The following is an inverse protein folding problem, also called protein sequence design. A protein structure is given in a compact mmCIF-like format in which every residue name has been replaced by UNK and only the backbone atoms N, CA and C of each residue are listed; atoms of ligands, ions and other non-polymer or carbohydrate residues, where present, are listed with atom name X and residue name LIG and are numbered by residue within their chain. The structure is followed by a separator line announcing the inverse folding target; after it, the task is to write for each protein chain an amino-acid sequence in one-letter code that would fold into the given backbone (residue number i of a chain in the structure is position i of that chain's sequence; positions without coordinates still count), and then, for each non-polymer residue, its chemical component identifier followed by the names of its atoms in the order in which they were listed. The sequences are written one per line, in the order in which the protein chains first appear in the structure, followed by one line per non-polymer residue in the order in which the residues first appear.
data_IF_821645316606
#
_entry.id   IF_821645316606
#
_cell.length_a   1.000
_cell.length_b   1.000
_cell.length_c   1.000
_cell.angle_alpha   90.00
_cell.angle_beta   90.00
_cell.angle_gamma   90.00
#
_symmetry.space_group_name_H-M   'P 1'
#
loop_
_entity.id
_entity.type
_entity.pdbx_description
1 polymer ?
#
# COMPACT_ATOMS: atom_id res chain seq x y z
N UNK A 1 68.35 -16.45 -32.61
CA UNK A 1 67.83 -15.86 -30.97
C UNK A 1 66.47 -15.03 -31.70
N UNK A 2 65.08 -15.52 -31.48
CA UNK A 2 63.77 -14.50 -32.04
C UNK A 2 63.17 -15.85 -31.02
N UNK A 3 62.86 -15.61 -29.98
CA UNK A 3 62.37 -16.58 -29.19
C UNK A 3 59.93 -15.79 -29.19
N UNK A 4 59.92 -16.65 -29.81
CA UNK A 4 57.68 -16.06 -29.91
C UNK A 4 57.74 -16.83 -28.11
N UNK A 5 57.20 -15.88 -27.78
CA UNK A 5 55.80 -16.06 -26.49
C UNK A 5 54.78 -15.92 -27.08
N UNK A 6 53.78 -17.35 -26.56
CA UNK A 6 52.67 -17.55 -27.45
C UNK A 6 52.22 -17.42 -26.33
N UNK A 7 50.76 -17.05 -25.93
CA UNK A 7 50.20 -16.57 -24.36
C UNK A 7 49.47 -17.64 -23.91
N UNK A 8 49.06 -17.67 -22.84
CA UNK A 8 48.62 -18.93 -22.07
C UNK A 8 47.57 -18.13 -20.85
N UNK A 9 47.60 -16.31 -21.40
CA UNK A 9 46.57 -15.41 -20.30
C UNK A 9 45.48 -15.05 -20.30
N UNK A 10 45.17 -15.46 -21.87
CA UNK A 10 44.03 -15.07 -22.42
C UNK A 10 42.78 -15.81 -22.19
N UNK A 11 42.82 -17.14 -21.77
CA UNK A 11 41.70 -18.02 -21.31
C UNK A 11 41.01 -18.15 -20.48
N UNK A 12 42.05 -18.15 -19.14
CA UNK A 12 41.40 -17.84 -18.02
C UNK A 12 40.38 -16.25 -17.79
N UNK A 13 40.67 -15.04 -18.57
CA UNK A 13 39.49 -14.36 -17.94
C UNK A 13 38.36 -14.16 -18.95
N UNK A 14 38.57 -15.10 -19.72
CA UNK A 14 37.03 -15.30 -20.66
C UNK A 14 36.07 -16.45 -20.09
N UNK A 15 36.87 -17.45 -18.99
CA UNK A 15 35.85 -18.21 -18.08
C UNK A 15 35.35 -17.08 -16.67
N UNK A 16 35.64 -16.01 -16.57
CA UNK A 16 35.46 -15.51 -15.68
C UNK A 16 34.28 -13.99 -15.92
N UNK A 17 34.05 -13.68 -17.43
CA UNK A 17 33.38 -13.29 -17.66
C UNK A 17 31.94 -13.58 -18.23
N UNK A 18 31.74 -14.26 -17.91
CA UNK A 18 30.46 -14.73 -18.61
C UNK A 18 29.37 -15.40 -17.46
N UNK A 19 29.49 -15.10 -16.38
CA UNK A 19 28.46 -15.26 -15.26
C UNK A 19 28.06 -13.95 -14.17
N UNK A 20 28.11 -12.73 -15.50
CA UNK A 20 27.28 -11.54 -14.38
C UNK A 20 26.48 -11.28 -15.79
N UNK A 21 26.13 -11.69 -17.19
CA UNK A 21 24.98 -11.35 -17.40
C UNK A 21 24.12 -11.90 -17.39
N UNK A 22 22.97 -11.96 -15.88
CA UNK A 22 22.39 -12.36 -15.89
C UNK A 22 21.01 -11.04 -16.01
N UNK A 23 20.73 -11.60 -17.29
CA UNK A 23 19.69 -10.75 -17.97
C UNK A 23 18.52 -10.04 -17.17
N UNK A 24 18.13 -9.37 -16.87
CA UNK A 24 17.50 -8.41 -16.53
C UNK A 24 15.74 -9.20 -17.58
N UNK A 25 15.30 -10.67 -16.74
CA UNK A 25 14.54 -10.91 -16.95
C UNK A 25 13.19 -9.77 -17.97
N UNK A 26 13.18 -10.22 -19.25
CA UNK A 26 12.04 -9.20 -20.07
C UNK A 26 11.35 -9.07 -18.88
N UNK A 27 11.42 -7.21 -18.59
CA UNK A 27 10.47 -6.83 -17.34
C UNK A 27 8.99 -7.22 -18.91
N UNK A 28 8.30 -7.84 -18.43
CA UNK A 28 6.91 -8.44 -18.80
C UNK A 28 6.40 -6.90 -18.98
N UNK A 29 5.18 -6.94 -19.93
CA UNK A 29 4.53 -5.19 -20.13
C UNK A 29 3.79 -4.57 -19.42
N UNK A 30 4.45 -3.79 -19.20
CA UNK A 30 4.23 -2.44 -18.08
C UNK A 30 3.76 -1.33 -19.14
N UNK A 31 2.36 -1.16 -18.81
CA UNK A 31 1.42 -0.01 -19.14
C UNK A 31 1.09 0.84 -18.04
N UNK A 32 1.67 2.06 -17.75
CA UNK A 32 1.06 3.04 -17.33
C UNK A 32 -0.33 3.65 -17.21
N UNK A 33 -1.18 4.19 -16.51
CA UNK A 33 -2.56 5.19 -16.96
C UNK A 33 -2.39 6.02 -15.77
N UNK A 34 -2.87 7.10 -16.27
CA UNK A 34 -3.91 8.13 -14.65
C UNK A 34 -4.84 7.67 -14.72
N UNK A 35 -5.13 7.39 -13.11
CA UNK A 35 -6.23 6.93 -12.80
C UNK A 35 -7.27 8.11 -12.40
N UNK A 36 -6.43 9.23 -11.73
CA UNK A 36 -7.27 10.49 -11.55
C UNK A 36 -6.25 11.75 -11.93
N UNK A 37 -6.47 12.69 -12.94
CA UNK A 37 -5.00 13.96 -13.03
C UNK A 37 -6.15 15.37 -13.47
N UNK A 38 -6.22 16.29 -12.48
CA UNK A 38 -6.97 17.67 -12.98
C UNK A 38 -5.89 18.65 -12.71
N UNK A 39 -5.88 20.01 -13.85
CA UNK A 39 -4.51 20.81 -13.24
C UNK A 39 -5.24 21.50 -11.54
N UNK A 40 -4.31 21.75 -11.21
CA UNK A 40 -4.47 22.83 -10.06
C UNK A 40 -4.73 22.06 -9.19
N UNK A 41 -4.66 20.53 -9.42
CA UNK A 41 -5.16 19.64 -8.01
C UNK A 41 -4.21 18.81 -7.90
N UNK A 42 -4.56 17.82 -6.19
CA UNK A 42 -3.78 16.99 -6.10
C UNK A 42 -4.64 15.39 -5.83
N UNK A 43 -4.13 14.58 -6.53
CA UNK A 43 -4.98 13.11 -5.85
C UNK A 43 -3.55 12.25 -5.01
N UNK A 44 -3.70 12.06 -4.03
CA UNK A 44 -2.74 11.37 -3.14
C UNK A 44 -3.17 9.74 -2.36
N UNK A 45 -2.44 9.50 -1.74
CA UNK A 45 -2.55 8.44 -0.53
C UNK A 45 -3.20 6.89 -0.86
N UNK A 46 -3.34 6.60 -1.85
CA UNK A 46 -4.75 5.25 -1.81
C UNK A 46 -3.95 4.20 -0.67
N UNK A 47 -2.84 4.23 0.00
CA UNK A 47 -2.68 3.02 1.11
C UNK A 47 -3.52 3.72 2.30
N UNK A 48 -3.86 4.87 2.83
CA UNK A 48 -4.36 5.31 3.66
C UNK A 48 -6.15 4.98 3.16
N UNK A 49 -6.44 4.90 2.37
CA UNK A 49 -8.09 3.97 1.80
C UNK A 49 -8.20 2.92 1.60
N UNK A 50 -8.69 2.22 0.88
CA UNK A 50 -8.93 0.64 0.32
C UNK A 50 -8.96 0.84 -1.48
N UNK A 51 -8.45 -0.89 -1.49
CA UNK A 51 -9.05 -1.28 -2.89
C UNK A 51 -9.26 -2.47 -2.88
N UNK A 52 -10.29 -2.75 -3.92
CA UNK A 52 -11.36 -3.80 -3.78
C UNK A 52 -11.71 -4.26 -5.41
N UNK A 53 -12.17 -5.64 -5.75
CA UNK A 53 -11.84 -6.18 -6.87
C UNK A 53 -12.68 -6.92 -7.50
N UNK A 54 -13.55 -6.96 -8.29
CA UNK A 54 -14.24 -8.39 -8.24
C UNK A 54 -14.33 -8.73 -10.15
N UNK A 55 -13.19 -8.89 -10.21
CA UNK A 55 -12.37 -9.32 -11.43
C UNK A 55 -11.72 -8.21 -12.56
N UNK A 56 -12.71 -7.80 -13.49
CA UNK A 56 -12.41 -6.48 -14.25
C UNK A 56 -12.79 -5.16 -13.53
N UNK A 57 -14.16 -5.42 -12.66
CA UNK A 57 -13.85 -4.15 -11.84
C UNK A 57 -13.20 -3.98 -10.99
N UNK A 58 -12.45 -2.84 -10.83
CA UNK A 58 -12.04 -2.16 -9.42
C UNK A 58 -12.05 -0.72 -8.84
N UNK A 59 -11.95 -1.06 -7.76
CA UNK A 59 -12.55 0.34 -7.26
C UNK A 59 -11.16 0.37 -5.95
N UNK A 60 -11.21 1.66 -5.93
CA UNK A 60 -9.59 2.43 -5.40
C UNK A 60 -10.16 3.47 -4.89
N UNK A 61 -9.80 4.01 -3.09
CA UNK A 61 -9.94 5.30 -2.59
C UNK A 61 -8.66 6.12 -2.49
N UNK A 62 -8.93 6.98 -2.80
CA UNK A 62 -7.87 8.19 -2.80
C UNK A 62 -8.05 9.79 -2.20
N UNK A 63 -7.40 10.24 -1.43
CA UNK A 63 -7.70 12.02 -0.87
C UNK A 63 -7.67 12.47 -2.10
N UNK A 64 -8.32 13.63 -2.62
CA UNK A 64 -8.48 14.60 -3.48
C UNK A 64 -8.35 16.22 -3.39
N UNK A 65 -7.69 16.88 -3.43
CA UNK A 65 -7.65 18.64 -2.72
C UNK A 65 -6.85 19.12 -4.12
N UNK A 66 -6.41 20.60 -3.84
CA UNK A 66 -5.86 21.72 -3.93
C UNK A 66 -4.44 21.14 -4.00
N UNK A 67 -3.33 21.50 -4.91
CA UNK A 67 -1.89 21.66 -5.24
C UNK A 67 -1.92 23.14 -4.93
N UNK A 68 -0.90 23.29 -3.38
CA UNK A 68 -0.02 24.07 -3.06
C UNK A 68 1.56 23.83 -3.10
N UNK A 69 2.04 24.91 -3.76
CA UNK A 69 3.54 24.58 -3.19
C UNK A 69 3.96 25.08 -2.14
N UNK A 70 4.35 24.24 -1.36
CA UNK A 70 4.83 24.06 -0.09
C UNK A 70 6.33 23.55 0.08
N UNK A 71 6.99 23.78 -0.93
CA UNK A 71 8.25 23.81 -1.15
C UNK A 71 8.70 21.75 -1.09
N UNK A 72 10.08 21.64 -0.88
CA UNK A 72 10.69 20.28 -1.20
C UNK A 72 10.24 18.90 -0.12
N UNK A 73 10.26 19.51 0.76
CA UNK A 73 9.94 18.91 2.14
C UNK A 73 8.55 18.70 2.69
N UNK A 74 8.17 18.97 2.13
CA UNK A 74 6.16 18.98 2.38
C UNK A 74 5.67 18.25 1.25
N UNK A 75 4.24 17.74 1.65
CA UNK A 75 3.42 17.64 0.90
C UNK A 75 2.68 18.41 0.25
N UNK A 76 2.66 18.63 -1.05
CA UNK A 76 2.66 20.21 -1.88
C UNK A 76 1.09 20.45 -2.01
N UNK A 77 0.19 20.00 -1.12
CA UNK A 77 -1.04 20.12 -0.54
C UNK A 77 -1.80 21.45 0.09
N UNK A 78 -3.00 21.86 -0.61
CA UNK A 78 -3.57 23.05 -0.09
C UNK A 78 -4.16 22.67 0.98
N UNK A 79 -3.37 23.51 2.87
CA UNK A 79 -3.86 22.91 3.93
C UNK A 79 -5.39 23.50 4.66
N UNK A 80 -5.25 24.87 3.79
CA UNK A 80 -6.75 25.71 3.51
C UNK A 80 -7.84 25.66 2.53
N UNK A 81 -7.54 24.40 1.86
CA UNK A 81 -8.79 23.85 0.84
C UNK A 81 -9.29 22.70 1.78
N UNK A 82 -10.48 22.24 1.01
CA UNK A 82 -11.38 21.18 1.51
C UNK A 82 -10.87 20.20 0.60
N UNK A 83 -10.15 19.00 1.59
CA UNK A 83 -9.94 17.81 0.96
C UNK A 83 -11.21 16.74 1.17
N UNK A 84 -11.46 15.90 0.09
CA UNK A 84 -12.25 15.31 0.30
C UNK A 84 -11.71 13.73 -0.51
N UNK A 85 -12.32 12.32 0.32
CA UNK A 85 -12.07 11.26 0.01
C UNK A 85 -12.64 10.28 -0.79
N UNK A 86 -12.00 10.73 -2.51
CA UNK A 86 -12.78 10.18 -3.93
C UNK A 86 -12.71 8.63 -3.79
N UNK A 87 -13.30 7.78 -4.63
CA UNK A 87 -13.43 6.77 -4.86
C UNK A 87 -12.98 6.89 -6.35
N UNK A 88 -12.55 6.09 -7.11
CA UNK A 88 -11.87 6.02 -8.73
C UNK A 88 -12.12 4.21 -9.24
N UNK A 89 -13.59 4.09 -9.83
CA UNK A 89 -13.62 2.66 -10.34
C UNK A 89 -13.76 2.80 -11.87
N UNK A 90 -12.58 1.69 -11.96
CA UNK A 90 -12.47 0.64 -13.62
C UNK A 90 -13.78 -0.28 -14.02
N UNK A 91 -13.93 -0.41 -14.92
CA UNK A 91 -14.85 -1.65 -15.04
C UNK A 91 -13.98 -2.50 -16.43
N UNK A 92 -13.17 -2.22 -16.59
CA UNK A 92 -12.10 -2.97 -17.97
C UNK A 92 -10.57 -3.35 -17.50
N UNK A 93 -10.76 -3.75 -16.19
CA UNK A 93 -9.60 -4.32 -15.06
C UNK A 93 -8.12 -2.91 -15.46
N UNK A 94 -8.34 -2.21 -15.06
CA UNK A 94 -7.87 -0.66 -14.88
C UNK A 94 -7.57 -0.02 -15.98
N UNK A 95 -8.19 -0.14 -17.63
CA UNK A 95 -7.67 0.70 -18.51
C UNK A 95 -7.97 1.94 -18.67
N UNK A 96 -9.32 2.38 -17.72
CA UNK A 96 -10.19 3.31 -17.99
C UNK A 96 -10.67 3.93 -16.69
N UNK A 97 -11.35 4.85 -16.08
CA UNK A 97 -11.51 5.13 -14.44
C UNK A 97 -12.43 6.29 -14.60
N UNK A 98 -13.57 5.99 -13.75
CA UNK A 98 -14.52 7.10 -13.00
C UNK A 98 -14.36 7.47 -11.96
N UNK A 99 -14.73 8.77 -11.26
CA UNK A 99 -13.92 9.26 -10.11
C UNK A 99 -14.93 9.11 -9.79
N UNK A 100 -15.96 9.27 -8.50
CA UNK A 100 -17.01 9.21 -7.84
C UNK A 100 -16.77 9.85 -6.36
N UNK A 101 -17.77 10.56 -5.54
CA UNK A 101 -17.44 11.51 -4.45
C UNK A 101 -18.83 10.48 -3.02
N UNK A 102 -18.08 9.73 -2.78
CA UNK A 102 -19.31 8.80 -2.00
C UNK A 102 -19.77 9.98 -1.08
N UNK A 103 -19.25 10.86 -0.57
CA UNK A 103 -19.41 11.62 0.78
C UNK A 103 -20.47 12.66 0.08
N UNK A 104 -20.74 12.81 -1.47
CA UNK A 104 -21.52 14.03 -1.98
C UNK A 104 -23.23 14.30 -1.24
N UNK A 105 -23.13 12.85 -0.80
CA UNK A 105 -25.24 12.78 -1.06
C UNK A 105 -25.45 12.46 0.62
N UNK A 106 -24.69 12.07 1.14
CA UNK A 106 -25.06 11.64 2.75
C UNK A 106 -24.06 11.14 3.50
N UNK A 107 -22.62 11.63 3.08
CA UNK A 107 -21.13 11.86 3.92
C UNK A 107 -20.65 10.40 4.06
N UNK A 108 -20.95 9.74 3.16
CA UNK A 108 -20.13 8.24 3.14
C UNK A 108 -18.99 8.68 3.35
N UNK A 109 -18.10 7.66 4.19
CA UNK A 109 -16.39 7.71 4.23
C UNK A 109 -15.88 9.18 4.64
N UNK A 110 -16.67 10.10 4.91
CA UNK A 110 -16.44 11.16 5.56
C UNK A 110 -16.02 10.76 7.01
N UNK A 111 -14.87 11.31 7.23
CA UNK A 111 -14.50 10.92 8.68
C UNK A 111 -14.21 12.41 9.61
N UNK A 112 -14.72 12.41 11.08
CA UNK A 112 -14.60 13.64 11.40
C UNK A 112 -13.41 14.14 11.51
N UNK A 113 -12.88 15.53 11.79
CA UNK A 113 -11.79 16.02 12.05
C UNK A 113 -11.09 15.82 13.54
N UNK A 114 -10.14 15.24 13.44
CA UNK A 114 -8.85 14.73 14.89
C UNK A 114 -7.84 14.79 14.02
N UNK A 115 -7.77 15.39 12.44
CA UNK A 115 -6.54 15.87 11.94
C UNK A 115 -6.03 14.28 10.95
N UNK A 116 -6.62 13.35 10.61
CA UNK A 116 -6.69 12.61 9.93
C UNK A 116 -6.73 12.86 8.11
N UNK A 117 -7.24 14.13 8.05
CA UNK A 117 -6.87 14.99 6.75
C UNK A 117 -5.33 16.33 7.10
N UNK A 118 -5.19 16.35 5.59
CA UNK A 118 -4.07 16.96 5.40
C UNK A 118 -4.66 18.50 4.86
N UNK A 119 -6.00 18.63 4.08
CA UNK A 119 -6.65 20.23 4.14
C UNK A 119 -7.86 19.96 5.39
N UNK A 120 -8.82 20.86 4.73
CA UNK A 120 -10.08 20.76 5.51
C UNK A 120 -11.19 20.23 5.38
N UNK A 121 -11.78 19.49 6.33
CA UNK A 121 -13.44 18.83 6.21
C UNK A 121 -13.87 19.38 5.56
N UNK A 122 -14.47 19.25 4.34
CA UNK A 122 -15.91 19.47 3.83
C UNK A 122 -17.20 19.57 4.45
N UNK A 123 -17.43 21.06 4.08
CA UNK A 123 -18.85 21.58 5.30
C UNK A 123 -20.21 21.51 4.95
N UNK A 124 -20.21 21.01 3.28
CA UNK A 124 -21.17 20.57 2.59
C UNK A 124 -22.04 19.61 3.09
N UNK A 125 -21.57 18.55 3.72
CA UNK A 125 -22.41 17.46 4.67
C UNK A 125 -21.59 17.42 5.95
N UNK A 126 -22.93 16.62 6.68
CA UNK A 126 -22.14 16.54 8.47
C UNK A 126 -21.50 15.10 7.88
N UNK A 127 -20.30 14.88 8.86
CA UNK A 127 -19.33 14.03 8.85
C UNK A 127 -20.57 13.20 9.92
N UNK A 128 -21.01 11.66 9.28
CA UNK A 128 -21.69 10.85 10.01
C UNK A 128 -20.81 10.68 10.97
N UNK A 129 -22.27 10.14 12.53
CA UNK A 129 -21.73 9.87 13.58
C UNK A 129 -21.80 7.86 14.02
N UNK A 130 -20.80 7.79 14.41
CA UNK A 130 -21.25 6.22 14.71
C UNK A 130 -22.44 5.19 14.88
N UNK A 131 -22.71 4.73 14.34
CA UNK A 131 -23.85 3.58 14.52
C UNK A 131 -23.39 2.46 15.63
N UNK A 132 -24.58 1.55 16.00
CA UNK A 132 -24.15 0.14 16.93
C UNK A 132 -23.94 -0.73 15.68
N UNK A 133 -22.85 -1.63 15.90
CA UNK A 133 -22.02 -2.61 14.64
C UNK A 133 -23.66 -3.77 14.39
N UNK A 134 -23.64 -3.87 13.42
CA UNK A 134 -24.24 -5.05 12.94
C UNK A 134 -23.37 -5.96 11.97
N UNK A 135 -24.29 -7.21 12.50
CA UNK A 135 -23.47 -8.28 11.41
C UNK A 135 -22.77 -8.60 9.96
N UNK A 136 -21.65 -8.10 9.60
CA UNK A 136 -21.80 -8.04 8.67
C UNK A 136 -20.87 -9.69 8.16
N UNK A 137 -21.82 -10.01 6.66
CA UNK A 137 -21.44 -11.32 6.15
C UNK A 137 -20.26 -10.79 4.72
N UNK A 138 -19.04 -11.40 5.72
CA UNK A 138 -17.76 -11.27 4.99
C UNK A 138 -17.37 -11.54 3.63
N UNK A 139 -18.37 -13.50 3.73
CA UNK A 139 -18.03 -13.76 2.62
C UNK A 139 -19.17 -13.43 1.07
N UNK A 140 -19.79 -11.81 1.27
CA UNK A 140 -20.63 -11.57 0.28
C UNK A 140 -19.83 -11.03 -1.36
N UNK A 141 -19.94 -11.39 -2.27
CA UNK A 141 -19.11 -11.39 -3.21
C UNK A 141 -19.48 -10.31 -4.28
N UNK A 142 -19.97 -9.23 -3.09
CA UNK A 142 -19.90 -7.53 -3.61
C UNK A 142 -19.27 -6.84 -2.54
N UNK A 143 -18.70 -7.17 -1.21
CA UNK A 143 -18.32 -7.32 -0.35
C UNK A 143 -16.95 -5.84 -0.46
N UNK A 144 -17.54 -4.44 -0.38
CA UNK A 144 -16.26 -3.97 0.33
C UNK A 144 -16.26 -3.34 1.44
N UNK A 145 -15.17 -3.30 2.31
CA UNK A 145 -15.03 -3.28 3.48
C UNK A 145 -13.62 -1.97 3.96
N UNK A 146 -13.78 -1.13 4.76
CA UNK A 146 -13.10 -0.30 4.78
C UNK A 146 -12.72 -0.17 6.35
N UNK A 147 -11.56 0.34 6.62
CA UNK A 147 -11.36 0.92 7.87
C UNK A 147 -10.84 2.09 7.87
N UNK A 148 -11.07 3.43 8.44
CA UNK A 148 -10.27 4.86 8.21
C UNK A 148 -9.95 5.13 10.00
N UNK A 149 -9.21 5.52 10.00
CA UNK A 149 -8.38 6.59 11.12
C UNK A 149 -9.07 8.01 10.68
N UNK A 150 -9.64 7.73 12.30
CA UNK A 150 -10.02 9.80 12.62
C UNK A 150 -8.31 10.89 12.85
N UNK A 151 -7.21 10.02 13.62
CA UNK A 151 -5.92 11.29 13.16
C UNK A 151 -5.22 10.13 13.00
N UNK A 152 -3.87 10.90 12.90
CA UNK A 152 -2.52 10.08 13.10
C UNK A 152 -1.90 10.33 14.25
N UNK A 153 -2.29 10.46 14.95
CA UNK A 153 -1.60 10.26 16.61
C UNK A 153 -2.55 9.32 17.77
N UNK A 154 -3.70 8.50 17.15
CA UNK A 154 -4.09 7.39 17.68
C UNK A 154 -5.29 8.05 18.46
N UNK A 155 -6.41 7.84 17.83
CA UNK A 155 -8.06 8.21 18.30
C UNK A 155 -8.82 6.99 17.85
N UNK A 156 -9.64 7.15 18.09
CA UNK A 156 -10.79 5.66 17.39
C UNK A 156 -10.97 5.81 15.92
N UNK A 157 -10.91 4.44 15.62
CA UNK A 157 -11.29 4.66 13.96
C UNK A 157 -13.20 3.81 13.59
N UNK A 158 -12.94 4.02 12.23
CA UNK A 158 -14.36 3.45 11.79
C UNK A 158 -14.08 2.63 11.03
N UNK A 159 -15.52 1.90 10.75
CA UNK A 159 -15.23 0.84 9.80
C UNK A 159 -16.91 1.52 8.59
N UNK A 160 -16.56 0.98 7.29
CA UNK A 160 -17.47 1.39 6.58
C UNK A 160 -17.79 -0.53 5.86
N UNK A 161 -19.13 -0.26 5.76
CA UNK A 161 -19.00 -1.76 4.66
C UNK A 161 -19.74 -1.11 3.17
N UNK A 162 -19.89 -1.95 2.09
CA UNK A 162 -20.79 -2.20 1.08
C UNK A 162 -21.09 -3.72 0.50
N UNK A 163 -22.31 -3.68 0.04
CA UNK A 163 -22.85 -4.80 -0.29
C UNK A 163 -22.97 -4.50 -2.18
N UNK A 164 -23.02 -3.51 -2.52
CA UNK A 164 -22.95 -2.92 -3.79
C UNK A 164 -21.75 -2.85 -4.57
N UNK A 165 -20.21 -3.34 -4.15
CA UNK A 165 -19.22 -2.77 -4.51
C UNK A 165 -19.28 -0.94 -4.45
N UNK A 166 -19.11 -0.97 -3.24
CA UNK A 166 -18.88 0.72 -3.07
C UNK A 166 -19.21 1.36 -3.54
N UNK A 167 -20.89 1.75 -3.97
CA UNK A 167 -21.61 2.99 -4.69
C UNK A 167 -23.07 3.19 -3.69
N UNK A 168 -23.18 1.94 -2.34
CA UNK A 168 -23.85 2.80 -1.41
C UNK A 168 -23.05 2.33 -0.03
N UNK A 169 -22.64 3.00 0.78
CA UNK A 169 -22.13 2.26 2.21
C UNK A 169 -22.79 2.57 3.56
N UNK A 170 -22.61 1.47 4.46
CA UNK A 170 -23.28 1.52 5.85
C UNK A 170 -22.22 1.72 6.76
N UNK A 171 -22.29 2.54 7.95
CA UNK A 171 -21.54 2.67 8.48
C UNK A 171 -21.55 4.20 9.15
N UNK A 172 -20.61 4.72 9.85
CA UNK A 172 -19.71 4.40 10.27
C UNK A 172 -20.00 3.49 11.77
N UNK A 173 -19.21 2.13 11.83
CA UNK A 173 -19.77 1.76 13.44
C UNK A 173 -17.95 2.01 13.82
N UNK A 174 -18.22 1.59 14.95
CA UNK A 174 -16.60 2.12 15.87
C UNK A 174 -15.91 0.96 15.76
N UNK A 175 -14.72 1.02 15.99
CA UNK A 175 -13.59 0.36 15.89
C UNK A 175 -12.75 0.92 17.30
N UNK A 176 -12.85 -0.25 18.58
CA UNK A 176 -12.22 0.30 19.48
C UNK A 176 -10.39 0.43 19.50
N UNK A 177 -10.38 1.44 20.51
CA UNK A 177 -8.80 1.56 20.53
C UNK A 177 -7.70 0.43 21.16
N UNK A 178 -8.02 -0.90 21.35
CA UNK A 178 -7.62 -2.13 21.94
C UNK A 178 -6.42 -1.72 22.90
N UNK A 179 -7.15 -0.89 23.94
CA UNK A 179 -6.50 -0.82 25.07
C UNK A 179 -5.02 0.49 24.93
N UNK A 180 -5.01 0.93 23.89
CA UNK A 180 -3.98 1.81 23.42
C UNK A 180 -4.41 3.63 23.19
N UNK A 181 -3.44 4.46 23.24
CA UNK A 181 -4.21 5.37 22.91
C UNK A 181 -4.94 5.72 21.67
N UNK A 182 -4.75 5.25 20.56
CA UNK A 182 -5.40 4.93 19.94
C UNK A 182 -4.94 3.89 18.25
N UNK A 183 -5.66 4.27 17.14
CA UNK A 183 -5.62 3.46 16.00
C UNK A 183 -5.44 4.26 14.90
N UNK A 184 -3.95 4.26 13.95
CA UNK A 184 -3.83 4.70 12.68
C UNK A 184 -4.50 3.53 11.84
N UNK A 185 -5.95 3.17 11.80
CA UNK A 185 -6.29 2.45 11.01
C UNK A 185 -6.42 2.65 9.60
N UNK A 186 -5.92 1.76 9.08
CA UNK A 186 -5.71 1.67 7.23
C UNK A 186 -6.02 0.51 6.99
N UNK A 187 -6.87 0.29 5.70
CA UNK A 187 -7.38 -1.15 5.02
C UNK A 187 -6.53 -2.23 4.85
N UNK A 188 -6.35 -3.36 5.47
CA UNK A 188 -5.27 -3.98 5.63
C UNK A 188 -6.41 -5.17 6.11
N UNK A 189 -6.79 -6.13 6.01
CA UNK A 189 -7.88 -7.38 6.42
C UNK A 189 -7.69 -9.20 5.50
N UNK A 190 -7.62 -10.13 6.19
CA UNK A 190 -7.79 -11.35 5.91
C UNK A 190 -9.36 -11.73 6.03
N UNK A 191 -9.99 -12.41 5.17
CA UNK A 191 -11.20 -13.00 5.43
C UNK A 191 -11.19 -14.74 5.74
N UNK A 192 -11.98 -14.60 6.62
CA UNK A 192 -11.53 -16.25 7.28
C UNK A 192 -12.43 -17.06 7.40
N UNK A 193 -13.88 -16.25 7.26
CA UNK A 193 -15.26 -16.87 6.76
C UNK A 193 -16.38 -15.75 6.72
N UNK A 194 -17.57 -16.31 6.94
CA UNK A 194 -18.97 -15.53 6.67
C UNK A 194 -18.85 -14.05 7.84
N UNK A 195 -18.28 -14.78 9.07
CA UNK A 195 -18.11 -13.66 9.98
C UNK A 195 -17.14 -13.66 10.88
N UNK A 196 -15.57 -14.04 10.10
CA UNK A 196 -14.64 -14.57 10.46
C UNK A 196 -13.77 -13.19 10.15
N UNK A 197 -12.97 -12.57 10.47
CA UNK A 197 -12.11 -11.52 9.62
C UNK A 197 -11.12 -10.74 10.67
N UNK A 198 -9.99 -10.72 9.97
CA UNK A 198 -8.49 -10.34 10.80
C UNK A 198 -8.59 -8.96 10.48
N UNK A 199 -7.95 -7.90 11.05
CA UNK A 199 -7.10 -6.59 10.77
C UNK A 199 -5.99 -6.75 11.25
N UNK A 200 -4.85 -5.76 10.41
CA UNK A 200 -3.80 -5.21 10.72
C UNK A 200 -3.62 -4.06 11.07
N UNK A 201 -3.68 -3.63 11.99
CA UNK A 201 -3.67 -2.00 12.13
C UNK A 201 -2.54 -1.78 12.67
N UNK A 202 -2.19 -0.06 12.88
CA UNK A 202 -1.23 0.90 13.00
C UNK A 202 -1.75 1.33 14.36
N UNK A 203 -1.30 0.71 15.94
CA UNK A 203 -1.68 1.15 16.75
C UNK A 203 -0.34 2.23 17.65
N UNK A 204 -0.86 2.97 18.80
CA UNK A 204 0.21 4.20 18.84
C UNK A 204 1.12 3.07 20.05
N UNK A 205 2.12 3.37 19.94
CA UNK A 205 3.14 2.62 21.08
C UNK A 205 2.92 3.19 22.47
N UNK A 206 3.55 2.76 23.11
CA UNK A 206 3.64 3.42 24.82
C UNK A 206 3.69 4.45 25.05
N UNK A 207 4.46 5.36 24.31
CA UNK A 207 4.84 6.83 24.18
C UNK A 207 3.80 7.46 23.75
N UNK A 208 2.76 7.24 23.65
CA UNK A 208 1.74 7.82 22.61
C UNK A 208 1.52 8.33 21.04
N UNK A 209 2.86 7.87 20.64
CA UNK A 209 3.12 8.57 18.86
C UNK A 209 2.45 7.02 18.03
N UNK A 210 2.43 7.18 16.92
CA UNK A 210 1.96 6.18 16.24
C UNK A 210 3.31 5.43 16.20
N UNK A 211 3.03 3.90 15.96
CA UNK A 211 4.14 3.16 15.46
C UNK A 211 4.50 1.67 15.89
N UNK A 212 3.14 0.87 16.05
CA UNK A 212 3.35 -0.39 16.06
C UNK A 212 2.14 -1.19 15.70
N UNK A 213 2.48 -2.49 15.15
CA UNK A 213 1.30 -3.11 13.78
C UNK A 213 0.78 -4.09 15.30
N UNK A 214 -0.81 -4.17 15.21
CA UNK A 214 -1.08 -4.96 16.14
C UNK A 214 -2.45 -6.21 15.10
N UNK A 215 -2.43 -7.40 15.60
CA UNK A 215 -3.52 -8.07 14.63
C UNK A 215 -4.54 -7.99 15.34
N UNK A 216 -5.80 -8.28 15.18
CA UNK A 216 -7.26 -8.35 15.66
C UNK A 216 -8.37 -8.91 14.86
N UNK A 217 -9.05 -10.01 16.09
CA UNK A 217 -10.02 -10.70 14.98
C UNK A 217 -11.35 -10.35 15.55
N UNK A 218 -12.94 -10.52 14.39
CA UNK A 218 -13.56 -10.64 14.84
C UNK A 218 -14.32 -11.93 14.69
N UNK A 219 -15.19 -12.68 15.16
CA UNK A 219 -15.91 -14.08 14.73
C UNK A 219 -17.31 -13.69 14.72
N UNK A 220 -18.09 -12.85 14.90
CA UNK A 220 -19.43 -12.12 14.90
C UNK A 220 -19.53 -11.53 13.94
N UNK A 221 -19.31 -11.18 12.68
CA UNK A 221 -19.28 -10.26 11.63
C UNK A 221 -19.14 -8.72 12.10
N UNK A 222 -18.10 -8.24 12.52
CA UNK A 222 -17.33 -7.49 12.89
C UNK A 222 -18.53 -6.60 14.08
N UNK A 223 -19.24 -7.49 14.97
CA UNK A 223 -19.95 -6.85 15.95
C UNK A 223 -18.84 -6.75 17.22
N UNK A 224 -17.95 -7.55 17.58
CA UNK A 224 -17.05 -7.19 18.49
C UNK A 224 -15.69 -7.42 17.83
N UNK A 225 -14.91 -7.29 18.13
CA UNK A 225 -13.44 -7.02 18.23
C UNK A 225 -12.38 -7.90 19.19
N UNK A 226 -11.57 -8.69 18.71
CA UNK A 226 -10.40 -8.69 20.17
C UNK A 226 -9.13 -8.83 19.29
N UNK A 227 -8.16 -8.12 20.88
CA UNK A 227 -6.55 -8.01 20.67
C UNK A 227 -6.19 -9.56 20.38
N UNK A 228 -5.67 -9.79 19.22
CA UNK A 228 -4.86 -10.95 19.31
C UNK A 228 -3.48 -10.89 19.99
N UNK A 229 -2.75 -9.96 19.32
CA UNK A 229 -1.19 -9.83 19.35
C UNK A 229 -0.93 -8.59 18.70
N UNK A 230 0.20 -8.25 18.99
CA UNK A 230 1.25 -7.27 18.24
C UNK A 230 2.01 -8.06 17.62
N UNK A 231 2.42 -7.33 16.31
CA UNK A 231 3.27 -8.09 15.25
C UNK A 231 4.57 -7.25 15.06
N UNK A 232 5.83 -7.99 16.38
CA UNK A 232 7.17 -7.47 16.23
C UNK A 232 6.92 -7.35 17.69
N UNK A 233 8.40 -6.53 17.93
CA UNK A 233 8.63 -5.77 19.14
C UNK A 233 8.77 -4.00 19.02
N UNK A 234 8.24 -3.58 20.03
CA UNK A 234 7.86 -1.88 20.24
C UNK A 234 9.26 -1.27 19.56
N UNK A 235 9.39 -0.62 17.97
CA UNK A 235 10.47 0.01 17.75
C UNK A 235 10.59 1.69 18.31
N UNK A 236 12.27 1.74 18.16
CA UNK A 236 12.41 3.12 18.79
C UNK A 236 11.50 4.57 17.54
N UNK A 237 12.32 3.92 16.44
CA UNK A 237 10.87 4.63 15.38
C UNK A 237 9.52 4.03 15.22
N UNK A 238 9.32 3.97 14.26
CA UNK A 238 7.64 3.22 13.97
C UNK A 238 8.12 1.87 13.07
N UNK A 239 6.98 1.05 12.75
CA UNK A 239 6.15 -0.66 12.20
C UNK A 239 5.05 0.49 12.51
N UNK A 240 4.15 0.95 10.71
CA UNK A 240 2.98 0.98 10.93
C UNK A 240 3.13 0.31 8.90
N UNK A 241 1.44 0.47 8.68
CA UNK A 241 1.03 0.56 7.90
C UNK A 241 1.30 -0.95 6.75
N UNK A 242 0.83 -1.94 7.78
CA UNK A 242 0.86 -3.24 7.20
C UNK A 242 0.37 -3.97 6.15
N UNK A 243 0.69 -4.68 5.00
CA UNK A 243 0.48 -5.37 4.59
C UNK A 243 0.54 -6.73 4.27
N UNK A 244 -0.76 -7.29 4.31
CA UNK A 244 -0.88 -9.08 4.60
C UNK A 244 -1.48 -9.39 3.92
N UNK A 245 -1.13 -10.78 3.87
CA UNK A 245 -1.40 -12.15 3.02
C UNK A 245 -1.48 -13.87 3.64
N UNK A 246 -2.50 -14.01 3.42
CA UNK A 246 -3.13 -15.78 3.92
C UNK A 246 -2.11 -16.60 2.98
N UNK A 247 -1.47 -17.12 3.60
CA UNK A 247 -0.23 -18.11 3.18
C UNK A 247 -0.94 -19.76 2.86
N UNK A 248 -1.85 -20.12 3.92
CA UNK A 248 -2.36 -21.26 3.89
C UNK A 248 -3.18 -21.47 4.96
N UNK A 249 -3.98 -21.85 5.73
CA UNK A 249 -5.45 -21.92 7.02
C UNK A 249 -4.63 -21.81 7.79
N UNK A 250 -3.50 -21.24 8.30
CA UNK A 250 -2.85 -21.02 9.81
C UNK A 250 -1.85 -20.09 9.35
N UNK A 251 -0.58 -19.72 8.31
CA UNK A 251 0.18 -19.47 8.06
C UNK A 251 -0.49 -18.11 7.39
N UNK A 252 0.27 -16.74 8.22
CA UNK A 252 0.12 -15.15 7.56
C UNK A 252 1.88 -14.26 7.28
N UNK A 253 1.40 -13.99 6.64
CA UNK A 253 2.66 -12.68 6.18
C UNK A 253 2.18 -11.77 6.43
N UNK A 254 2.70 -10.42 7.28
CA UNK A 254 2.91 -8.97 6.83
C UNK A 254 4.40 -8.74 6.96
N UNK A 255 4.06 -7.57 6.19
CA UNK A 255 5.30 -6.56 5.66
C UNK A 255 4.35 -5.45 6.52
N UNK A 256 5.76 -4.36 7.04
CA UNK A 256 5.57 -3.43 7.28
C UNK A 256 6.41 -1.90 7.20
N UNK A 257 6.25 -0.55 6.83
CA UNK A 257 6.44 0.19 6.64
C UNK A 257 7.56 1.01 8.32
N UNK A 258 8.68 0.67 8.04
CA UNK A 258 10.00 0.89 9.17
C UNK A 258 10.57 1.91 8.84
N UNK A 259 10.76 2.68 9.79
CA UNK A 259 11.56 3.85 9.91
C UNK A 259 12.42 3.66 11.48
N UNK A 260 13.38 4.08 11.08
CA UNK A 260 14.76 3.55 12.65
C UNK A 260 15.76 4.80 12.19
N UNK A 261 15.92 6.06 13.15
CA UNK A 261 16.87 6.70 12.76
C UNK A 261 16.43 7.49 10.99
N UNK A 262 17.34 7.27 10.61
CA UNK A 262 17.63 7.92 9.35
C UNK A 262 17.59 6.51 8.37
N UNK A 263 17.40 5.01 8.54
CA UNK A 263 17.16 3.80 8.18
C UNK A 263 15.62 4.18 7.76
N UNK A 264 14.70 4.03 6.62
CA UNK A 264 13.78 3.52 5.93
C UNK A 264 13.62 2.22 4.98
N UNK A 265 12.94 1.26 5.42
CA UNK A 265 13.09 -0.29 5.15
C UNK A 265 11.51 -0.47 4.94
N UNK A 266 11.33 -2.28 5.14
CA UNK A 266 10.08 -2.81 4.78
C UNK A 266 10.87 -4.36 5.38
N UNK A 267 9.87 -4.40 6.52
CA UNK A 267 10.35 -5.58 7.43
C UNK A 267 9.36 -6.57 7.64
N UNK A 268 9.23 -8.08 7.62
CA UNK A 268 8.31 -8.68 7.25
C UNK A 268 8.28 -9.87 8.72
N UNK A 269 7.71 -10.13 9.09
CA UNK A 269 6.80 -11.66 10.04
C UNK A 269 5.80 -12.34 9.53
N UNK A 270 6.36 -13.17 10.08
CA UNK A 270 5.34 -14.62 9.87
C UNK A 270 4.47 -15.09 11.36
N UNK A 271 3.12 -15.25 10.93
CA UNK A 271 2.60 -16.37 12.10
C UNK A 271 2.23 -17.88 11.29
N UNK A 272 2.43 -18.88 11.70
CA UNK A 272 1.60 -20.02 11.77
C UNK A 272 0.82 -20.57 12.62
N UNK A 273 0.05 -19.77 13.53
CA UNK A 273 -1.01 -19.97 14.29
C UNK A 273 -1.74 -18.96 13.83
N UNK A 274 -2.66 -18.75 13.25
CA UNK A 274 -3.65 -17.43 12.72
C UNK A 274 -3.26 -16.40 13.57
N UNK A 275 -2.02 -15.39 13.17
CA UNK A 275 -1.81 -14.20 14.10
C UNK A 275 -1.49 -14.29 15.28
N UNK A 276 -1.64 -15.64 16.46
CA UNK A 276 -1.18 -15.65 17.79
C UNK A 276 -0.15 -15.27 17.85
N UNK A 277 1.12 -15.69 17.33
CA UNK A 277 2.58 -15.44 17.61
C UNK A 277 3.19 -15.26 16.16
N UNK A 278 3.74 -14.26 16.35
CA UNK A 278 4.49 -13.75 14.98
C UNK A 278 6.26 -13.70 15.28
N UNK A 279 6.67 -14.44 13.95
CA UNK A 279 8.42 -14.90 13.97
C UNK A 279 9.06 -13.94 12.92
N UNK A 280 9.80 -13.06 13.22
CA UNK A 280 10.92 -12.07 11.92
C UNK A 280 11.02 -13.17 10.91
N UNK A 281 11.10 -12.04 9.95
CA UNK A 281 12.01 -12.81 8.76
C UNK A 281 12.58 -11.87 8.20
N UNK A 282 13.88 -12.13 7.33
CA UNK A 282 14.97 -11.07 6.14
C UNK A 282 13.61 -10.08 5.90
N UNK A 283 14.40 -8.91 6.19
CA UNK A 283 13.63 -7.39 5.05
C UNK A 283 13.68 -8.13 3.67
N UNK A 284 12.33 -7.88 3.17
CA UNK A 284 11.99 -7.66 2.04
C UNK A 284 13.16 -6.69 1.51
N UNK A 285 13.35 -5.22 2.10
CA UNK A 285 13.52 -4.46 1.55
C UNK A 285 14.14 -3.53 2.49
N UNK A 286 15.58 -3.64 2.39
CA UNK A 286 16.92 -2.89 3.00
C UNK A 286 16.74 -1.10 2.77
N UNK A 287 15.89 -0.70 1.49
CA UNK A 287 16.31 0.77 1.41
C UNK A 287 15.21 1.03 0.65
N UNK A 288 13.95 1.97 0.81
CA UNK A 288 12.94 2.66 -0.05
C UNK A 288 13.51 4.31 0.10
N UNK A 289 14.32 4.88 -0.08
CA UNK A 289 14.93 5.96 0.15
C UNK A 289 14.74 7.06 1.17
N UNK A 290 13.54 7.84 0.86
CA UNK A 290 12.69 8.28 2.03
C UNK A 290 11.47 7.89 2.25
N UNK A 291 11.55 6.58 2.29
CA UNK A 291 10.61 5.39 2.78
C UNK A 291 8.67 5.80 2.11
N UNK A 292 8.74 4.21 1.84
CA UNK A 292 6.82 4.17 1.72
C UNK A 292 6.19 2.83 2.33
N UNK A 293 5.25 3.00 2.43
CA UNK A 293 4.46 1.67 2.32
C UNK A 293 4.70 0.24 1.70
N UNK A 294 4.55 -0.76 1.93
CA UNK A 294 4.20 -1.63 1.10
C UNK A 294 2.73 -1.97 0.62
N UNK A 295 2.80 -2.65 -0.38
CA UNK A 295 1.19 -3.32 -0.70
C UNK A 295 1.82 -4.88 -1.15
N UNK A 296 0.95 -5.81 -0.75
CA UNK A 296 1.03 -7.22 -1.00
C UNK A 296 -0.14 -7.75 -1.18
N UNK A 297 0.00 -9.21 -2.41
CA UNK A 297 -0.66 -9.86 -2.17
C UNK A 297 -0.49 -10.77 -2.50
N UNK A 298 -1.05 -12.46 -2.59
CA UNK A 298 -0.73 -13.89 -3.35
C UNK A 298 -0.86 -13.62 -4.30
N UNK A 299 -0.75 -13.97 -5.12
CA UNK A 299 -0.78 -14.30 -6.51
C UNK A 299 -1.99 -15.40 -7.47
N UNK A 300 -2.32 -15.93 -8.13
CA UNK A 300 -3.30 -16.69 -8.66
C UNK A 300 -2.30 -18.42 -8.47
N UNK A 301 -1.29 -17.86 -8.91
CA UNK A 301 0.16 -18.80 -9.18
C UNK A 301 0.55 -19.29 -8.04
N UNK A 302 0.38 -18.61 -6.87
CA UNK A 302 0.89 -19.28 -5.55
C UNK A 302 2.14 -18.30 -4.91
N UNK A 303 2.58 -17.36 -5.72
CA UNK A 303 3.70 -16.60 -5.16
C UNK A 303 3.25 -15.38 -4.70
N UNK A 304 4.19 -14.52 -4.04
CA UNK A 304 3.60 -13.59 -3.42
C UNK A 304 4.04 -12.21 -4.18
N UNK A 305 3.64 -11.30 -4.78
CA UNK A 305 4.00 -9.91 -5.13
C UNK A 305 4.05 -9.44 -4.06
N UNK A 306 5.12 -8.38 -3.92
CA UNK A 306 5.64 -7.56 -2.70
C UNK A 306 5.41 -5.48 -3.82
N UNK A 307 4.93 -4.88 -3.78
CA UNK A 307 4.46 -3.41 -4.34
C UNK A 307 5.03 -2.58 -3.00
N UNK A 308 6.11 -1.36 -3.80
CA UNK A 308 6.92 -0.18 -2.53
C UNK A 308 6.80 0.44 -3.61
N UNK A 309 6.98 1.92 -3.36
CA UNK A 309 7.81 3.24 -4.15
C UNK A 309 9.23 3.47 -3.30
N UNK A 310 10.03 3.31 -3.90
CA UNK A 310 11.41 3.86 -3.85
C UNK A 310 11.35 5.56 -3.78
N UNK A 311 11.93 6.35 -2.48
CA UNK A 311 11.64 7.81 -2.80
C UNK A 311 13.53 8.53 -2.49
N UNK A 312 13.65 8.77 -3.71
CA UNK A 312 15.12 9.35 -3.62
C UNK A 312 14.89 11.07 -3.21
N UNK A 313 15.84 11.76 -3.05
CA UNK A 313 15.96 13.05 -2.77
C UNK A 313 15.85 13.56 -4.13
N UNK A 314 15.08 15.04 -3.90
CA UNK A 314 15.03 16.02 -5.46
C UNK A 314 16.69 16.57 -5.77
N UNK A 315 17.55 16.52 -4.86
CA UNK A 315 18.42 16.95 -5.72
C UNK A 315 19.16 15.94 -6.14
N UNK A 316 19.09 14.60 -5.15
CA UNK A 316 19.64 13.57 -6.55
C UNK A 316 19.38 13.28 -7.34
N UNK A 317 17.99 13.33 -8.05
CA UNK A 317 17.09 13.45 -9.08
C UNK A 317 17.64 14.60 -9.92
N UNK A 318 17.58 15.69 -9.31
CA UNK A 318 17.80 16.31 -10.34
C UNK A 318 19.51 16.59 -10.86
N UNK A 319 20.23 16.00 -9.90
CA UNK A 319 21.44 15.59 -9.95
C UNK A 319 22.29 14.55 -10.63
N UNK A 320 20.93 13.93 -11.27
CA UNK A 320 21.18 12.76 -12.01
C UNK A 320 21.98 11.32 -10.97
N UNK A 321 21.63 11.50 -10.14
CA UNK A 321 22.84 10.55 -8.80
C UNK A 321 21.61 9.33 -8.31
N UNK A 322 20.24 9.73 -8.34
CA UNK A 322 19.10 8.81 -7.89
C UNK A 322 17.56 9.14 -8.33
N UNK A 323 16.54 7.96 -8.57
CA UNK A 323 15.26 8.21 -9.10
C UNK A 323 14.39 7.67 -8.09
N UNK A 324 13.15 8.32 -8.30
CA UNK A 324 12.11 8.06 -7.24
C UNK A 324 11.12 6.54 -8.21
N UNK A 325 11.05 5.78 -7.75
CA UNK A 325 10.56 4.27 -8.45
C UNK A 325 9.50 3.69 -7.77
N UNK A 326 8.63 3.09 -8.89
CA UNK A 326 7.50 1.91 -7.86
C UNK A 326 8.54 0.95 -8.45
N UNK A 327 8.25 -0.28 -7.95
CA UNK A 327 8.83 -1.69 -7.60
C UNK A 327 8.20 -2.76 -7.16
N UNK A 328 8.49 -3.86 -7.79
CA UNK A 328 8.07 -4.72 -7.31
C UNK A 328 9.13 -6.00 -7.16
N UNK A 329 8.67 -6.79 -6.03
CA UNK A 329 9.63 -7.97 -5.46
C UNK A 329 8.55 -8.89 -5.55
N UNK A 330 8.92 -10.45 -5.80
CA UNK A 330 8.50 -11.67 -5.96
C UNK A 330 9.05 -12.81 -5.00
N UNK A 331 8.48 -13.06 -4.30
CA UNK A 331 8.74 -14.72 -3.16
C UNK A 331 8.13 -15.88 -3.97
N UNK A 332 8.99 -17.04 -3.77
CA UNK A 332 8.90 -18.47 -4.79
C UNK A 332 8.24 -19.00 -2.79
N UNK A 333 8.77 -18.31 -2.23
CA UNK A 333 8.70 -19.55 -1.02
C UNK A 333 7.83 -18.68 0.06
N UNK A 334 7.32 -18.37 0.10
CA UNK A 334 5.85 -17.64 0.99
C UNK A 334 6.63 -16.55 1.73
N UNK A 335 7.45 -15.62 1.17
CA UNK A 335 7.89 -15.07 1.81
C UNK A 335 9.61 -14.99 2.53
N UNK A 336 10.26 -16.28 2.28
CA UNK A 336 11.64 -16.20 2.95
C UNK A 336 12.06 -15.69 2.28
N UNK A 337 12.18 -15.80 1.37
CA UNK A 337 13.35 -14.65 0.01
C UNK A 337 12.48 -14.18 -0.89
N UNK A 338 13.56 -13.06 -1.67
CA UNK A 338 13.22 -12.30 -2.07
C UNK A 338 13.75 -12.22 -3.67
N UNK A 339 13.27 -11.86 -4.64
CA UNK A 339 14.04 -11.44 -6.20
C UNK A 339 15.21 -9.91 -5.87
N UNK A 340 15.22 -9.75 -7.46
CA UNK A 340 15.60 -8.48 -7.36
C UNK A 340 14.03 -7.77 -7.85
N UNK A 341 14.68 -6.13 -7.18
CA UNK A 341 13.84 -5.38 -7.92
C UNK A 341 13.26 -5.72 -9.04
N UNK A 342 12.23 -5.55 -9.49
CA UNK A 342 11.34 -5.40 -10.83
C UNK A 342 11.28 -3.80 -11.00
N UNK A 343 11.47 -2.69 -11.86
CA UNK A 343 11.20 -1.92 -11.39
C UNK A 343 9.79 -1.13 -12.38
N UNK A 344 9.04 -1.30 -12.22
CA UNK A 344 7.68 -0.94 -12.78
C UNK A 344 7.68 0.12 -13.12
N UNK A 345 8.38 1.45 -12.35
CA UNK A 345 8.21 3.11 -13.07
C UNK A 345 9.99 3.66 -12.53
N UNK A 346 10.04 4.73 -13.54
CA UNK A 346 11.47 5.10 -12.80
C UNK A 346 11.67 6.51 -13.48
N UNK A 347 10.43 7.32 -14.03
CA UNK A 347 10.35 8.48 -14.46
C UNK A 347 9.50 9.80 -13.08
N UNK A 348 10.12 9.24 -11.80
CA UNK A 348 9.24 10.02 -10.70
C UNK A 348 10.34 11.37 -10.61
N UNK A 349 9.76 12.06 -10.71
CA UNK A 349 10.51 14.00 -10.71
C UNK A 349 10.29 14.23 -9.21
N UNK A 350 10.17 13.31 -8.04
CA UNK A 350 10.24 13.94 -6.93
C UNK A 350 10.06 12.97 -5.79
N UNK A 351 10.09 13.28 -4.30
CA UNK A 351 10.40 12.34 -3.16
C UNK A 351 8.22 11.94 -2.85
N UNK A 352 7.76 12.92 -3.57
CA UNK A 352 6.51 12.71 -2.77
C UNK A 352 5.20 11.63 -3.92
N UNK A 353 5.48 10.53 -3.86
CA UNK A 353 4.81 9.75 -4.68
C UNK A 353 4.84 8.06 -3.73
N UNK A 354 3.93 7.07 -4.09
CA UNK A 354 3.56 5.92 -4.23
C UNK A 354 2.47 5.52 -3.22
N UNK A 355 2.56 5.37 -2.02
CA UNK A 355 1.63 4.70 -0.81
C UNK A 355 0.86 3.49 -1.76
N UNK A 356 0.94 2.49 -2.40
CA UNK A 356 0.59 1.42 -3.50
C UNK A 356 -0.18 0.95 -2.66
N UNK A 357 -1.67 0.40 -2.93
CA UNK A 357 -2.58 -0.56 -3.35
C UNK A 357 -2.08 -1.61 -4.88
N UNK A 358 -2.93 -2.92 -4.10
CA UNK A 358 -2.38 -3.89 -5.35
C UNK A 358 -3.25 -4.74 -5.59
N UNK A 359 -3.92 -5.25 -7.02
CA UNK A 359 -4.89 -6.31 -7.05
C UNK A 359 -4.07 -7.10 -8.35
N UNK A 360 -4.96 -8.17 -8.60
CA UNK A 360 -4.58 -9.11 -9.39
C UNK A 360 -5.82 -9.37 -10.55
N UNK A 361 -5.74 -8.98 -11.72
CA UNK A 361 -7.23 -9.41 -12.93
C UNK A 361 -7.17 -10.80 -13.21
N UNK A 362 -8.34 -10.87 -13.86
CA UNK A 362 -8.64 -12.04 -13.92
C UNK A 362 -7.85 -12.75 -15.07
N UNK A 363 -7.04 -12.00 -15.84
CA UNK A 363 -5.94 -12.52 -16.97
C UNK A 363 -4.07 -12.80 -15.90
N UNK A 364 -4.23 -12.42 -14.74
CA UNK A 364 -3.13 -12.48 -13.96
C UNK A 364 -2.55 -11.39 -13.61
N UNK A 365 -2.35 -10.33 -15.29
CA UNK A 365 -1.59 -9.04 -14.55
C UNK A 365 -1.92 -8.32 -13.21
N UNK A 366 -0.87 -8.00 -12.63
CA UNK A 366 -0.81 -7.44 -11.18
C UNK A 366 -1.68 -5.48 -12.16
N UNK A 367 -2.21 -4.81 -10.79
CA UNK A 367 -2.44 -3.37 -11.23
C UNK A 367 -2.33 -3.05 -9.74
N UNK A 368 -1.14 -1.86 -10.07
CA UNK A 368 -0.35 -0.97 -8.97
C UNK A 368 -1.32 -0.41 -9.41
N UNK A 369 -1.60 0.63 -7.67
CA UNK A 369 -2.29 1.60 -7.86
C UNK A 369 -1.43 2.37 -6.52
N UNK A 370 -1.18 4.01 -7.42
CA UNK A 370 -0.09 4.58 -6.45
C UNK A 370 -0.19 5.98 -6.74
N UNK A 371 -0.29 6.71 -5.75
CA UNK A 371 -0.11 8.08 -6.67
C UNK A 371 1.33 8.98 -6.81
N UNK A 372 1.40 9.65 -8.00
CA UNK A 372 3.06 9.73 -8.62
C UNK A 372 2.82 11.46 -8.98
N UNK A 373 4.15 12.07 -9.54
CA UNK A 373 4.66 13.00 -10.38
C UNK A 373 6.03 12.52 -11.06
N UNK A 374 5.91 13.17 -12.51
CA UNK A 374 6.58 13.34 -13.33
C UNK A 374 6.65 14.27 -13.89
N UNK A 375 7.68 14.63 -14.90
CA UNK A 375 8.29 16.06 -15.16
C UNK A 375 7.13 16.62 -16.15
N UNK A 376 6.57 15.40 -16.87
CA UNK A 376 5.54 15.99 -17.96
C UNK A 376 4.11 16.47 -17.62
N UNK A 377 4.07 15.91 -16.54
CA UNK A 377 2.56 16.42 -15.83
C UNK A 377 2.68 18.05 -15.01
N UNK A 378 4.10 17.64 -14.82
CA UNK A 378 4.58 19.17 -14.05
C UNK A 378 4.39 19.02 -12.34
N UNK A 379 4.18 19.54 -11.74
CA UNK A 379 4.41 19.85 -9.59
C UNK A 379 3.13 18.96 -9.39
N UNK A 380 1.99 18.61 -9.94
CA UNK A 380 0.81 18.01 -9.71
C UNK A 380 1.17 16.72 -9.02
N UNK A 381 0.67 16.08 -8.11
CA UNK A 381 0.25 14.65 -7.48
C UNK A 381 -1.18 14.62 -8.39
N UNK A 382 -1.16 13.33 -9.00
CA UNK A 382 -1.71 12.29 -9.68
C UNK A 382 -2.34 10.83 -9.29
N UNK A 383 -3.46 10.12 -9.72
CA UNK A 383 -3.27 8.75 -9.37
C UNK A 383 -2.95 7.91 -10.21
N UNK A 384 -1.87 7.09 -10.48
CA UNK A 384 -1.74 6.39 -11.55
C UNK A 384 -2.01 5.03 -11.36
N UNK A 385 -2.32 3.91 -11.93
CA UNK A 385 -2.35 2.79 -12.69
C UNK A 385 -0.93 2.10 -13.29
N UNK A 386 -0.49 1.25 -12.39
CA UNK A 386 0.55 0.28 -13.47
C UNK A 386 0.08 -0.95 -13.79
N UNK A 387 -0.54 -1.56 -15.02
CA UNK A 387 -0.54 -2.87 -15.31
C UNK A 387 0.63 -3.21 -15.88
N UNK A 388 0.91 -4.22 -15.06
CA UNK A 388 1.88 -5.25 -15.09
C UNK A 388 1.98 -6.69 -15.52
N UNK A 389 2.27 -7.27 -16.33
CA UNK A 389 2.53 -8.56 -16.62
C UNK A 389 3.85 -9.17 -15.99
N UNK A 390 3.53 -10.37 -14.62
CA UNK A 390 4.51 -10.15 -13.60
C UNK A 390 5.83 -11.81 -14.73
N UNK A 391 6.87 -11.34 -14.63
CA UNK A 391 7.69 -12.71 -15.28
C UNK A 391 6.89 -14.22 -14.87
N UNK A 392 7.32 -14.80 -16.07
CA UNK A 392 6.41 -16.47 -15.93
C UNK A 392 7.58 -17.55 -14.36
N UNK A 393 6.62 -18.44 -13.60
CA UNK A 393 7.50 -19.15 -12.89
C UNK A 393 8.36 -19.68 -14.85
N UNK A 394 9.59 -19.89 -14.35
CA UNK A 394 10.52 -20.63 -14.82
C UNK A 394 10.68 -22.36 -13.91
N UNK A 395 10.14 -22.93 -14.78
CA UNK A 395 9.97 -24.33 -14.17
C UNK A 395 11.49 -25.19 -14.37
#
# INVERSE_FOLDING_TARGET
MTNKRCPLIIALLYFFCIMNLHAQLAQGSVKHVKVYYEPGMFGGWPANHGVWNWGDEILVGFSKGNYMDLGPDRHNFDKEMTELHMLARSLDGGETWTVEDPGAVDGDLVVPDNGSYHGLIRKDVKAPEPIPAEQIDFANPNLAYTVRMTDHHGAESRIWYSYDRGKDWKGPFRLPNFGTSGIGARTDYIIDGKKECMLFLTAAKANGKEGRVICVKTIDGGQNWDFVAWIGLEPEGFSIMPASVRISDNEILVTTRRREDSHRFIDAYLSKDNGATWSPLPNPVESCGQGNPPAMLKMKDGRICLIYGYRALEEDIKNNRDKSEIRAKISNDNGRTWSKDYVLRDDGSGKDLGYPRVVQRADGKIVALYYFMDKDTGPERYIAATIWDPPALNN
#
